data_IF_394620604603
#
_entry.id   IF_394620604603
#
_cell.length_a   1.000
_cell.length_b   1.000
_cell.length_c   1.000
_cell.angle_alpha   90.00
_cell.angle_beta   90.00
_cell.angle_gamma   90.00
#
_symmetry.space_group_name_H-M   'P 1'
#
loop_
_entity.id
_entity.type
_entity.pdbx_description
1 polymer ?
#
# COMPACT_ATOMS: atom_id res chain seq x y z
N UNK A 1 11.58 4.62 -11.54
CA UNK A 1 11.48 4.86 -10.36
C UNK A 1 10.18 5.73 -10.30
N UNK A 2 10.46 7.30 -11.01
CA UNK A 2 9.69 8.49 -10.69
C UNK A 2 8.22 7.98 -11.41
N UNK A 3 7.93 7.34 -12.03
CA UNK A 3 6.75 7.07 -13.10
C UNK A 3 5.69 6.19 -11.65
N UNK A 4 6.34 5.23 -10.76
CA UNK A 4 5.85 4.66 -9.73
C UNK A 4 5.23 5.67 -8.46
N UNK A 5 6.22 6.70 -8.08
CA UNK A 5 5.66 7.81 -7.83
C UNK A 5 4.09 9.05 -8.09
N UNK A 6 4.63 8.83 -9.96
CA UNK A 6 3.21 9.59 -10.24
C UNK A 6 2.22 8.53 -10.44
N UNK A 7 2.21 7.22 -10.38
CA UNK A 7 1.22 6.25 -10.08
C UNK A 7 0.34 6.21 -9.18
N UNK A 8 1.05 6.23 -8.01
CA UNK A 8 0.51 6.29 -6.51
C UNK A 8 -0.06 7.67 -6.00
N UNK A 9 0.82 8.64 -6.86
CA UNK A 9 -0.09 9.74 -6.77
C UNK A 9 -1.41 10.22 -7.26
N UNK A 10 -1.39 9.50 -8.57
CA UNK A 10 -2.95 9.51 -9.44
C UNK A 10 -3.51 8.62 -8.71
N UNK A 11 -3.42 7.30 -7.91
CA UNK A 11 -4.42 6.03 -7.14
C UNK A 11 -4.78 7.31 -6.54
N UNK A 12 -4.21 7.64 -5.49
CA UNK A 12 -4.52 8.28 -4.43
C UNK A 12 -5.66 9.66 -4.42
N UNK A 13 -5.06 10.20 -5.70
CA UNK A 13 -6.23 11.55 -5.98
C UNK A 13 -7.45 11.41 -6.67
N UNK A 14 -7.22 9.79 -7.55
CA UNK A 14 -8.33 9.45 -7.92
C UNK A 14 -9.54 8.63 -7.03
N UNK A 15 -8.67 8.55 -5.80
CA UNK A 15 -9.81 7.80 -4.86
C UNK A 15 -10.74 8.71 -4.12
N UNK A 16 -10.25 9.70 -4.67
CA UNK A 16 -11.41 11.04 -3.78
C UNK A 16 -13.19 11.23 -4.13
N UNK A 17 -13.25 10.28 -5.34
CA UNK A 17 -14.70 10.65 -5.74
C UNK A 17 -14.69 8.83 -5.94
N UNK A 18 -14.23 7.80 -5.37
CA UNK A 18 -14.45 6.41 -4.85
C UNK A 18 -15.43 6.27 -4.48
N UNK A 19 -16.06 5.07 -4.22
CA UNK A 19 -16.75 4.34 -3.06
C UNK A 19 -15.64 3.81 -1.84
N UNK A 20 -15.89 3.73 -1.10
CA UNK A 20 -15.22 3.30 0.51
C UNK A 20 -14.20 1.49 0.00
N UNK A 21 -15.06 0.94 -0.72
CA UNK A 21 -14.36 -0.76 -0.94
C UNK A 21 -13.71 0.01 -2.27
N UNK A 22 -13.49 0.41 -3.49
CA UNK A 22 -12.84 1.13 -4.38
C UNK A 22 -11.91 1.66 -3.72
N UNK A 23 -11.79 2.68 -2.85
CA UNK A 23 -10.58 2.87 -2.31
C UNK A 23 -9.74 2.19 -1.42
N UNK A 24 -10.31 1.37 -0.78
CA UNK A 24 -10.09 0.03 0.16
C UNK A 24 -8.82 -0.82 -0.94
N UNK A 25 -9.46 -0.94 -1.87
CA UNK A 25 -9.09 -2.06 -3.34
C UNK A 25 -8.22 -1.37 -3.93
N UNK A 26 -7.78 -0.02 -4.09
CA UNK A 26 -7.16 0.69 -4.87
C UNK A 26 -5.76 0.57 -4.09
N UNK A 27 -6.05 1.15 -2.43
CA UNK A 27 -4.70 1.42 -1.66
C UNK A 27 -3.85 -0.38 -1.56
N UNK A 28 -4.78 -1.23 -1.33
CA UNK A 28 -4.11 -2.32 -1.65
C UNK A 28 -3.33 -3.00 -2.66
N UNK A 29 -3.57 -2.24 -3.55
CA UNK A 29 -3.51 -2.60 -5.19
C UNK A 29 -1.80 -1.61 -5.24
N UNK A 30 -1.87 -0.85 -4.82
CA UNK A 30 -0.68 0.07 -4.64
C UNK A 30 0.53 -0.69 -3.46
N UNK A 31 0.48 -1.78 -2.13
CA UNK A 31 0.77 -2.10 -1.77
C UNK A 31 1.44 -3.12 -2.65
N UNK A 32 0.58 -3.96 -3.22
CA UNK A 32 1.21 -5.16 -4.09
C UNK A 32 2.36 -4.26 -5.40
N UNK A 33 1.86 -3.95 -5.56
CA UNK A 33 2.60 -3.24 -6.61
C UNK A 33 4.18 -2.56 -5.84
N UNK A 34 4.06 -2.28 -4.38
CA UNK A 34 5.24 -1.32 -3.90
C UNK A 34 5.57 -2.41 -3.54
N UNK A 35 5.47 -3.59 -3.40
CA UNK A 35 6.06 -4.93 -2.78
C UNK A 35 7.19 -5.24 -3.57
N UNK A 36 6.44 -5.62 -5.08
CA UNK A 36 7.10 -5.88 -6.26
C UNK A 36 8.11 -5.59 -6.78
N UNK A 37 7.88 -3.96 -6.15
CA UNK A 37 9.18 -2.76 -7.19
C UNK A 37 10.49 -3.04 -5.96
N UNK A 38 9.69 -2.98 -4.49
CA UNK A 38 10.86 -3.31 -3.83
C UNK A 38 11.79 -4.69 -3.53
N UNK A 39 10.66 -5.85 -3.84
CA UNK A 39 11.89 -7.14 -4.30
C UNK A 39 12.95 -6.73 -4.81
N UNK A 40 12.15 -6.27 -6.45
CA UNK A 40 13.39 -6.09 -7.22
C UNK A 40 14.56 -5.38 -6.79
N UNK A 41 14.22 -4.34 -6.31
CA UNK A 41 15.34 -3.31 -5.58
C UNK A 41 16.62 -4.16 -4.57
N UNK A 42 15.93 -4.54 -3.68
CA UNK A 42 16.49 -5.21 -2.87
C UNK A 42 17.16 -6.54 -3.40
N UNK A 43 16.85 -6.83 -4.57
CA UNK A 43 17.91 -7.87 -5.33
C UNK A 43 18.71 -6.84 -6.12
N UNK A 44 18.81 -6.17 -6.49
CA UNK A 44 19.86 -4.99 -7.20
C UNK A 44 21.18 -4.71 -6.90
N UNK A 45 22.40 -4.93 -7.42
CA UNK A 45 23.43 -4.71 -6.60
C UNK A 45 24.29 -3.36 -6.74
N UNK A 46 22.84 -2.82 -7.69
CA UNK A 46 23.02 -1.08 -7.52
C UNK A 46 22.42 -0.42 -6.98
N UNK A 47 21.35 -0.96 -6.06
CA UNK A 47 21.24 -0.39 -4.64
C UNK A 47 21.90 -0.39 -3.18
N UNK A 48 21.94 0.53 -2.88
CA UNK A 48 22.67 0.56 -1.80
C UNK A 48 22.05 -0.20 -0.53
N UNK A 49 23.19 -0.40 0.73
CA UNK A 49 22.75 -1.35 1.99
C UNK A 49 21.76 -0.41 2.57
N UNK A 50 21.60 0.68 2.60
CA UNK A 50 20.98 1.57 3.54
C UNK A 50 19.19 1.55 2.77
N UNK A 51 19.67 2.14 1.75
CA UNK A 51 18.13 2.31 0.86
C UNK A 51 17.40 0.74 0.81
N UNK A 52 17.94 -0.60 1.09
CA UNK A 52 17.90 -1.91 1.49
C UNK A 52 17.11 -1.97 2.03
N UNK A 53 17.62 -1.11 3.16
CA UNK A 53 16.91 -1.44 4.94
C UNK A 53 15.74 -0.76 4.80
N UNK A 54 16.09 0.51 4.38
CA UNK A 54 14.46 1.31 4.42
C UNK A 54 13.40 0.52 3.57
N UNK A 55 13.97 -0.31 2.77
CA UNK A 55 12.80 -1.21 1.96
C UNK A 55 11.50 -2.24 2.92
N UNK A 56 13.34 -2.80 3.59
CA UNK A 56 12.78 -4.07 4.44
C UNK A 56 11.90 -3.41 4.99
N UNK A 57 12.36 -2.41 6.06
CA UNK A 57 11.67 -1.34 7.42
C UNK A 57 10.59 -1.12 6.72
N UNK A 58 10.23 -0.73 5.78
CA UNK A 58 8.76 -0.06 5.53
C UNK A 58 7.67 -1.65 5.14
N UNK A 59 8.16 -2.41 4.13
CA UNK A 59 7.63 -3.10 4.09
C UNK A 59 7.10 -3.94 5.35
N UNK A 60 7.71 -4.07 6.21
CA UNK A 60 7.69 -5.26 7.12
C UNK A 60 6.65 -4.09 8.02
N UNK A 61 6.40 -2.99 8.11
CA UNK A 61 5.57 -1.67 8.71
C UNK A 61 4.02 -2.24 8.08
N UNK A 62 4.32 -2.20 6.77
CA UNK A 62 3.13 -2.23 5.35
C UNK A 62 2.32 -3.67 6.00
N UNK A 63 2.95 -4.68 5.78
CA UNK A 63 2.57 -6.03 5.18
C UNK A 63 1.65 -6.10 6.69
N UNK A 64 1.45 -6.12 7.85
CA UNK A 64 0.62 -6.21 8.67
C UNK A 64 -0.71 -5.33 8.46
N UNK A 65 -0.56 -4.33 8.02
CA UNK A 65 -1.67 -3.63 8.06
C UNK A 65 -2.42 -3.69 6.58
N UNK A 66 -1.58 -4.01 5.89
CA UNK A 66 -2.18 -4.64 4.38
C UNK A 66 -2.84 -5.84 4.44
N UNK A 67 -1.86 -6.78 5.21
CA UNK A 67 -3.03 -7.99 5.40
C UNK A 67 -4.90 -8.00 6.20
N UNK A 68 -4.68 -6.79 7.56
CA UNK A 68 -5.74 -6.76 7.95
C UNK A 68 -6.87 -5.52 7.17
N UNK A 69 -6.13 -4.82 5.76
CA UNK A 69 -6.78 -3.98 5.13
C UNK A 69 -7.89 -4.94 4.09
N UNK A 70 -6.95 -6.08 3.73
CA UNK A 70 -7.62 -7.32 3.03
C UNK A 70 -8.32 -7.93 3.80
N UNK A 71 -8.51 -8.67 4.72
CA UNK A 71 -9.10 -9.04 5.74
C UNK A 71 -10.62 -8.32 5.80
N UNK A 72 -10.37 -6.86 6.42
CA UNK A 72 -11.39 -6.21 5.76
C UNK A 72 -12.66 -5.77 4.85
N UNK A 73 -11.95 -5.80 3.97
CA UNK A 73 -12.36 -6.33 2.78
C UNK A 73 -13.15 -7.24 2.44
N UNK A 74 -12.71 -8.22 2.43
CA UNK A 74 -13.09 -10.10 2.62
C UNK A 74 -14.50 -9.55 3.36
N UNK A 75 -14.44 -9.38 4.61
CA UNK A 75 -15.26 -8.98 5.54
C UNK A 75 -16.65 -7.71 5.10
N UNK A 76 -16.08 -7.02 4.53
CA UNK A 76 -17.03 -6.12 4.47
C UNK A 76 -18.24 -6.29 2.50
N UNK A 77 -17.24 -6.87 1.86
CA UNK A 77 -18.06 -7.67 0.57
C UNK A 77 -19.13 -8.97 1.09
N UNK A 78 -18.71 -9.66 2.08
CA UNK A 78 -19.83 -10.49 3.10
C UNK A 78 -20.87 -10.21 4.08
N UNK A 79 -20.21 -8.88 4.18
CA UNK A 79 -21.19 -8.05 5.31
C UNK A 79 -21.12 -6.52 5.79
N UNK A 80 -21.92 -5.67 4.44
CA UNK A 80 -21.95 -4.43 4.34
C UNK A 80 -21.47 -3.31 5.39
N UNK A 81 -22.63 -4.03 6.77
CA UNK A 81 -22.30 -3.52 7.72
C UNK A 81 -21.05 -3.11 8.20
N UNK A 82 -19.91 -3.79 7.88
CA UNK A 82 -18.75 -3.61 8.75
C UNK A 82 -18.05 -2.45 7.77
N UNK A 83 -18.67 -1.72 7.28
CA UNK A 83 -17.97 -0.72 6.92
C UNK A 83 -17.27 0.20 7.71
N UNK A 84 -17.63 0.61 8.67
CA UNK A 84 -16.59 1.40 10.17
C UNK A 84 -15.28 0.25 10.63
N UNK A 85 -15.24 -0.88 10.15
CA UNK A 85 -13.87 -2.02 10.06
C UNK A 85 -12.98 -1.75 8.88
N UNK A 86 -13.55 -1.25 7.58
CA UNK A 86 -12.93 -1.15 6.65
C UNK A 86 -12.45 -0.05 6.53
N UNK A 87 -13.15 1.21 7.11
CA UNK A 87 -12.63 2.45 7.01
C UNK A 87 -11.75 2.47 7.83
N UNK A 88 -11.77 1.76 9.02
CA UNK A 88 -10.53 2.02 10.19
C UNK A 88 -8.99 1.23 9.47
N UNK A 89 -9.48 0.13 8.65
CA UNK A 89 -8.11 -0.71 8.32
C UNK A 89 -7.58 0.01 7.24
N UNK A 90 -8.77 0.74 6.45
CA UNK A 90 -7.82 1.85 5.40
C UNK A 90 -7.05 2.85 5.90
N UNK A 91 -7.69 3.70 7.01
CA UNK A 91 -6.90 4.64 7.55
C UNK A 91 -5.65 4.89 8.26
N UNK A 92 -5.38 2.90 9.45
CA UNK A 92 -4.21 2.77 9.58
C UNK A 92 -3.38 2.09 8.10
N UNK A 93 -3.53 1.78 7.24
CA UNK A 93 -2.96 1.36 6.27
C UNK A 93 -2.38 2.07 5.66
N UNK A 94 -3.07 3.20 4.86
CA UNK A 94 -2.81 4.13 4.24
C UNK A 94 -1.70 5.05 4.33
N UNK A 95 -1.07 5.65 5.34
CA UNK A 95 0.17 5.87 5.66
C UNK A 95 1.21 4.91 5.42
N UNK A 96 1.22 3.63 6.21
CA UNK A 96 2.06 3.00 5.62
C UNK A 96 2.35 2.44 4.51
N UNK A 97 1.31 1.91 3.89
CA UNK A 97 1.62 1.71 2.31
C UNK A 97 2.29 2.82 1.54
N UNK A 98 1.57 3.87 2.28
CA UNK A 98 2.40 5.27 1.05
C UNK A 98 4.11 5.37 1.62
N UNK A 99 4.31 4.87 2.64
CA UNK A 99 5.39 5.06 2.90
C UNK A 99 6.32 3.85 2.32
N UNK A 100 6.28 3.03 1.73
CA UNK A 100 6.56 1.73 1.36
C UNK A 100 6.62 2.00 -0.27
N UNK A 101 5.46 2.84 -1.06
CA UNK A 101 5.50 3.09 -2.10
C UNK A 101 6.44 4.08 -2.37
N UNK A 102 6.53 5.31 -1.73
CA UNK A 102 7.74 6.38 -1.85
C UNK A 102 9.04 5.70 -1.73
N UNK A 103 9.57 4.71 -0.73
CA UNK A 103 10.49 4.22 -0.55
C UNK A 103 11.05 3.51 -1.70
N UNK A 104 10.22 2.91 -1.76
CA UNK A 104 10.44 1.85 -3.60
C UNK A 104 10.25 2.89 -4.81
N UNK A 105 9.67 3.92 -4.52
CA UNK A 105 9.63 4.82 -6.26
C UNK A 105 11.21 5.59 -6.26
N UNK A 106 11.65 5.71 -5.12
CA UNK A 106 13.75 6.44 -4.95
C UNK A 106 14.41 5.48 -5.51
#
# INVERSE_FOLDING_TARGET
MKSLLCLVALALTACQGLSLESKAEATYGTFVAAEQAGASLVQSSEVSDSVKAQIKSADAAAKPVADALLSAIVAYRADPKSADALQGALTVALPAITILATETAK
#
